data_IF_176038701648
#
_entry.id   IF_176038701648
#
_cell.length_a   1.000
_cell.length_b   1.000
_cell.length_c   1.000
_cell.angle_alpha   90.00
_cell.angle_beta   90.00
_cell.angle_gamma   90.00
#
_symmetry.space_group_name_H-M   'P 1'
#
loop_
_entity.id
_entity.type
_entity.pdbx_description
1 polymer ?
#
# COMPACT_ATOMS: atom_id res chain seq x y z
N UNK A 1 8.59 -6.45 6.87
CA UNK A 1 7.82 -6.97 8.02
C UNK A 1 6.35 -6.12 7.45
N UNK A 2 5.30 -7.24 7.88
CA UNK A 2 3.69 -6.61 7.48
C UNK A 2 3.07 -6.78 8.47
N UNK A 3 1.77 -6.46 8.86
CA UNK A 3 1.17 -6.33 9.76
C UNK A 3 -0.63 -6.00 9.29
N UNK A 4 -0.93 -7.03 9.75
CA UNK A 4 -2.45 -6.98 9.09
C UNK A 4 -3.00 -6.50 9.86
N UNK A 5 -4.37 -5.03 9.39
CA UNK A 5 -4.97 -4.63 10.14
C UNK A 5 -5.59 -4.54 11.19
N UNK A 6 -5.92 -6.23 11.62
CA UNK A 6 -6.53 -7.45 12.31
C UNK A 6 -5.81 -7.11 13.35
N UNK A 7 -4.38 -6.84 13.22
CA UNK A 7 -3.62 -6.61 14.54
C UNK A 7 -3.59 -6.16 15.70
N UNK A 8 -4.40 -5.13 15.30
CA UNK A 8 -4.97 -3.92 15.89
C UNK A 8 -5.96 -4.62 17.48
N UNK A 9 -6.52 -5.73 17.23
CA UNK A 9 -6.56 -6.44 17.99
C UNK A 9 -6.33 -7.19 19.37
N UNK A 10 -5.14 -7.15 18.77
CA UNK A 10 -4.12 -7.23 20.09
C UNK A 10 -3.77 -6.09 21.23
N UNK A 11 -4.29 -4.96 20.93
CA UNK A 11 -4.47 -3.69 21.80
C UNK A 11 -5.66 -3.42 22.24
N UNK A 12 -6.72 -3.44 21.15
CA UNK A 12 -7.88 -2.75 21.39
C UNK A 12 -8.92 -3.25 21.46
N UNK A 13 -9.92 -3.40 21.96
CA UNK A 13 -11.08 -4.41 22.37
C UNK A 13 -12.09 -4.26 21.06
N UNK A 14 -11.87 -4.95 19.57
CA UNK A 14 -12.90 -4.50 18.59
C UNK A 14 -13.87 -5.68 18.39
N UNK A 15 -15.29 -5.90 18.04
CA UNK A 15 -16.18 -6.78 17.85
C UNK A 15 -15.26 -7.90 16.69
N UNK A 16 -15.10 -9.56 16.50
CA UNK A 16 -15.23 -9.75 15.37
C UNK A 16 -16.56 -10.43 14.80
N UNK A 17 -16.68 -9.43 13.73
CA UNK A 17 -17.78 -9.07 12.93
C UNK A 17 -17.36 -9.14 11.20
N UNK A 18 -16.35 -9.64 11.25
CA UNK A 18 -15.82 -10.01 9.73
C UNK A 18 -15.24 -11.51 9.11
N UNK A 19 -15.25 -11.98 8.42
CA UNK A 19 -15.09 -13.45 8.11
C UNK A 19 -13.22 -13.81 8.50
N UNK A 20 -12.90 -14.63 9.38
CA UNK A 20 -11.64 -14.54 10.08
C UNK A 20 -11.18 -15.09 8.47
N UNK A 21 -9.99 -13.82 7.57
CA UNK A 21 -9.04 -14.04 6.90
C UNK A 21 -7.86 -15.53 7.65
N UNK A 22 -7.77 -16.03 6.93
CA UNK A 22 -6.83 -17.22 7.34
C UNK A 22 -5.17 -16.59 7.01
N UNK A 23 -5.14 -15.21 7.10
CA UNK A 23 -4.01 -14.36 7.27
C UNK A 23 -3.31 -14.36 8.03
N UNK A 24 -1.63 -14.24 8.73
CA UNK A 24 -1.74 -14.07 9.60
C UNK A 24 -1.78 -12.66 10.11
N UNK A 25 -1.62 -12.63 11.39
CA UNK A 25 -1.52 -11.02 12.15
C UNK A 25 -0.34 -10.25 11.58
N UNK A 26 1.05 -11.15 11.55
CA UNK A 26 2.10 -10.67 11.03
C UNK A 26 3.16 -11.11 10.32
N UNK A 27 3.89 -10.80 9.11
CA UNK A 27 4.69 -11.50 8.73
C UNK A 27 5.96 -11.00 8.44
N UNK A 28 7.08 -11.99 8.47
CA UNK A 28 8.43 -11.26 8.42
C UNK A 28 8.99 -12.00 7.31
N UNK A 29 9.80 -11.48 6.69
CA UNK A 29 11.12 -11.98 5.89
C UNK A 29 12.07 -11.55 6.38
N UNK A 30 13.02 -13.03 6.84
CA UNK A 30 14.13 -12.98 7.00
C UNK A 30 15.04 -13.02 5.66
N UNK A 31 15.66 -12.37 5.03
CA UNK A 31 16.74 -12.39 4.02
C UNK A 31 18.21 -12.27 4.10
N UNK A 32 19.00 -13.77 3.98
CA UNK A 32 20.02 -13.73 4.11
C UNK A 32 21.35 -13.25 3.16
N UNK A 33 21.12 -12.34 2.08
CA UNK A 33 21.21 -11.68 0.69
C UNK A 33 20.54 -10.25 0.45
N UNK A 34 21.08 -9.94 -0.90
CA UNK A 34 20.63 -8.49 -0.98
C UNK A 34 20.84 -7.85 -2.09
N UNK A 35 20.05 -6.93 -3.06
CA UNK A 35 21.00 -5.71 -3.78
C UNK A 35 20.47 -4.34 -3.24
N UNK A 36 21.18 -3.52 -2.69
CA UNK A 36 20.67 -2.05 -2.37
C UNK A 36 21.31 -1.02 -4.00
N UNK A 37 20.36 -0.27 -4.06
CA UNK A 37 20.58 0.69 -5.13
C UNK A 37 20.63 1.78 -4.72
N UNK A 38 21.69 2.04 -4.73
CA UNK A 38 21.90 4.33 -4.40
C UNK A 38 21.26 5.04 -5.94
N UNK A 39 20.53 5.11 -5.87
CA UNK A 39 19.87 6.76 -6.67
C UNK A 39 20.82 7.92 -7.13
N UNK A 40 21.50 8.00 -5.82
CA UNK A 40 21.90 9.34 -5.88
C UNK A 40 23.65 8.48 -6.44
N UNK A 41 24.07 8.35 -6.34
CA UNK A 41 25.63 7.56 -6.66
C UNK A 41 25.38 6.79 -8.26
N UNK A 42 24.10 6.03 -8.26
CA UNK A 42 24.03 5.37 -9.89
C UNK A 42 24.89 3.87 -9.15
N UNK A 43 24.93 3.50 -8.27
CA UNK A 43 25.85 2.17 -7.85
C UNK A 43 25.02 1.38 -6.82
N UNK A 44 25.30 0.01 -7.35
CA UNK A 44 24.90 -0.90 -6.95
C UNK A 44 25.80 -2.02 -6.04
N UNK A 45 25.27 -2.00 -4.87
CA UNK A 45 25.90 -2.99 -3.48
C UNK A 45 25.22 -4.87 -3.41
N UNK A 46 25.70 -5.52 -3.61
CA UNK A 46 25.51 -6.57 -3.37
C UNK A 46 25.82 -7.18 -1.54
N UNK A 47 25.03 -7.28 -0.86
CA UNK A 47 25.38 -8.36 0.19
C UNK A 47 25.14 -9.77 0.70
N UNK A 48 25.42 -10.63 1.42
CA UNK A 48 25.31 -11.43 1.50
C UNK A 48 25.33 -12.24 3.04
N UNK A 49 25.03 -13.08 3.72
CA UNK A 49 25.58 -13.47 4.84
C UNK A 49 26.17 -14.98 4.74
N UNK A 50 25.36 -16.21 4.31
CA UNK A 50 25.70 -17.59 4.49
C UNK A 50 26.56 -17.51 3.04
N UNK A 51 25.68 -17.82 1.79
CA UNK A 51 25.71 -18.37 0.38
C UNK A 51 26.00 -16.97 -0.61
N UNK A 52 26.81 -16.84 -1.37
CA UNK A 52 27.06 -15.49 -2.15
C UNK A 52 26.58 -15.99 -3.39
N UNK A 53 25.20 -15.55 -3.80
CA UNK A 53 24.96 -16.12 -5.10
C UNK A 53 24.84 -14.69 -6.17
N UNK A 54 25.77 -14.36 -6.46
CA UNK A 54 26.07 -12.74 -7.35
C UNK A 54 25.83 -13.37 -8.69
N UNK A 55 26.51 -14.35 -8.97
CA UNK A 55 26.70 -14.82 -10.41
C UNK A 55 25.40 -16.34 -10.45
N UNK A 56 24.29 -16.03 -9.95
CA UNK A 56 23.34 -16.77 -10.41
C UNK A 56 21.71 -15.86 -10.62
N UNK A 57 22.66 -14.43 -10.54
CA UNK A 57 21.40 -13.46 -10.76
C UNK A 57 21.53 -13.42 -12.09
N UNK A 58 20.32 -12.87 -12.64
CA UNK A 58 19.45 -12.51 -14.27
C UNK A 58 19.65 -11.29 -13.93
N UNK A 59 20.48 -10.35 -14.47
CA UNK A 59 20.50 -8.86 -14.57
C UNK A 59 20.75 -8.28 -16.24
N UNK A 60 20.19 -9.25 -17.23
CA UNK A 60 20.51 -8.95 -18.18
C UNK A 60 18.52 -9.09 -18.67
N UNK A 61 17.94 -9.69 -18.06
CA UNK A 61 16.20 -10.06 -17.94
C UNK A 61 15.81 -8.72 -17.60
N UNK A 62 14.94 -8.17 -18.52
CA UNK A 62 14.29 -6.73 -18.16
C UNK A 62 12.80 -6.81 -18.73
N UNK A 63 12.54 -8.11 -19.42
CA UNK A 63 11.19 -8.18 -19.98
C UNK A 63 10.57 -9.22 -19.02
N UNK A 64 9.00 -8.64 -18.97
CA UNK A 64 7.87 -9.39 -17.96
C UNK A 64 7.15 -9.68 -18.66
N UNK A 65 6.29 -10.88 -18.38
CA UNK A 65 5.58 -11.96 -19.32
C UNK A 65 4.37 -10.95 -19.40
N UNK A 66 3.62 -11.47 -19.94
CA UNK A 66 2.20 -11.60 -19.65
C UNK A 66 1.61 -11.11 -18.73
N UNK A 67 0.12 -10.30 -18.53
CA UNK A 67 -0.34 -10.50 -17.38
C UNK A 67 -1.87 -10.33 -17.66
N UNK A 68 -2.83 -11.24 -16.93
CA UNK A 68 -4.03 -11.19 -17.62
C UNK A 68 -5.10 -10.96 -16.09
N UNK A 69 -6.04 -10.32 -15.79
CA UNK A 69 -7.33 -10.83 -14.92
C UNK A 69 -8.75 -11.07 -15.60
N UNK A 70 -9.19 -11.81 -14.28
CA UNK A 70 -10.54 -12.13 -14.76
C UNK A 70 -11.48 -10.88 -14.35
N UNK A 71 -12.86 -10.93 -15.03
CA UNK A 71 -13.77 -9.85 -14.15
C UNK A 71 -13.36 -10.04 -12.52
N UNK A 72 -13.62 -8.78 -12.65
CA UNK A 72 -13.51 -7.88 -11.43
C UNK A 72 -15.00 -7.84 -10.25
N UNK A 73 -14.68 -8.43 -9.61
CA UNK A 73 -15.84 -8.61 -8.55
C UNK A 73 -15.87 -8.23 -6.86
N UNK A 74 -17.18 -6.89 -7.13
CA UNK A 74 -17.00 -5.90 -5.62
C UNK A 74 -17.69 -7.24 -4.77
N UNK A 75 -17.32 -6.57 -3.19
CA UNK A 75 -17.55 -7.73 -2.27
C UNK A 75 -18.80 -6.79 -1.75
N UNK A 76 -19.49 -5.31 -2.24
CA UNK A 76 -20.52 -4.83 -1.85
C UNK A 76 -20.62 -4.17 -3.20
N UNK A 77 -22.13 -3.69 -3.57
CA UNK A 77 -22.56 -2.79 -3.76
C UNK A 77 -22.78 -1.73 -3.62
N UNK A 78 -23.06 -0.44 -4.75
CA UNK A 78 -23.24 0.71 -4.49
C UNK A 78 -23.93 1.21 -3.69
N UNK A 79 -25.48 0.94 -3.60
CA UNK A 79 -26.29 1.16 -2.70
C UNK A 79 -26.24 0.60 -1.01
N UNK A 80 -25.64 -0.07 -1.04
CA UNK A 80 -25.17 -0.89 0.37
C UNK A 80 -24.14 0.23 1.02
N UNK A 81 -23.03 0.43 0.07
CA UNK A 81 -21.57 1.57 0.27
C UNK A 81 -22.41 2.68 0.91
N UNK A 82 -23.47 3.26 0.08
CA UNK A 82 -24.51 4.62 0.21
C UNK A 82 -25.19 4.48 1.71
N UNK A 83 -25.62 3.39 1.97
CA UNK A 83 -26.00 3.40 3.17
C UNK A 83 -25.60 3.20 4.34
N UNK A 84 -23.93 2.39 4.08
CA UNK A 84 -22.83 2.64 5.06
C UNK A 84 -22.77 4.23 5.31
N UNK A 85 -21.71 5.03 4.45
CA UNK A 85 -21.80 6.39 4.35
C UNK A 85 -23.14 7.05 5.41
N UNK A 86 -24.44 6.63 4.75
CA UNK A 86 -25.62 7.66 5.82
C UNK A 86 -25.44 7.26 7.16
N UNK A 87 -24.67 5.87 7.37
CA UNK A 87 -24.57 5.59 8.72
C UNK A 87 -23.93 6.16 9.63
N UNK A 88 -22.47 6.03 9.03
CA UNK A 88 -21.69 6.74 9.10
C UNK A 88 -21.71 8.65 9.62
N UNK A 89 -22.48 9.08 8.88
CA UNK A 89 -22.60 10.56 9.24
C UNK A 89 -23.66 10.81 10.09
N UNK A 90 -24.27 9.53 10.36
CA UNK A 90 -25.50 10.13 11.49
C UNK A 90 -24.56 9.83 12.79
N UNK A 91 -23.57 8.77 12.98
CA UNK A 91 -22.19 8.34 14.49
C UNK A 91 -21.56 9.96 14.84
N UNK A 92 -21.17 10.42 13.09
CA UNK A 92 -20.91 12.32 13.32
C UNK A 92 -21.55 12.98 13.73
N UNK A 93 -22.98 13.08 13.39
CA UNK A 93 -24.17 14.11 13.74
C UNK A 93 -24.42 13.80 15.14
N UNK A 94 -24.62 12.49 15.59
CA UNK A 94 -24.86 12.24 17.30
C UNK A 94 -23.48 12.17 18.17
N UNK A 95 -21.83 12.66 17.68
CA UNK A 95 -21.28 12.79 18.57
C UNK A 95 -20.47 11.28 18.69
N UNK A 96 -20.66 10.58 18.32
CA UNK A 96 -20.22 9.37 18.32
C UNK A 96 -18.76 9.22 17.70
N UNK A 97 -18.85 9.64 16.56
CA UNK A 97 -17.00 9.87 15.90
C UNK A 97 -16.58 11.25 15.28
N UNK A 98 -15.52 11.05 14.94
CA UNK A 98 -15.13 12.63 14.36
C UNK A 98 -15.19 12.51 12.74
N UNK A 99 -14.49 11.11 12.55
CA UNK A 99 -14.49 10.79 10.97
C UNK A 99 -14.56 8.94 11.42
N UNK A 100 -15.13 8.47 9.79
CA UNK A 100 -14.20 6.81 9.96
C UNK A 100 -14.41 6.88 8.57
N UNK A 101 -12.88 6.22 8.04
CA UNK A 101 -12.32 6.09 6.41
C UNK A 101 -13.23 4.41 6.42
N UNK A 102 -13.91 4.47 5.66
CA UNK A 102 -15.18 3.17 4.84
C UNK A 102 -14.11 2.99 3.52
N UNK A 103 -14.33 1.42 3.32
CA UNK A 103 -13.44 1.03 2.78
C UNK A 103 -13.97 -0.32 1.76
N UNK A 104 -14.04 -0.79 0.89
CA UNK A 104 -14.78 -1.61 -0.21
C UNK A 104 -13.12 -2.24 -0.80
N UNK A 105 -13.82 -3.71 -1.17
CA UNK A 105 -12.95 -4.77 -1.59
C UNK A 105 -13.18 -5.12 -3.17
N UNK A 106 -12.22 -5.22 -4.35
CA UNK A 106 -12.54 -5.86 -5.03
C UNK A 106 -11.32 -7.15 -5.42
N UNK A 107 -12.00 -8.42 -5.80
CA UNK A 107 -11.63 -9.73 -6.38
C UNK A 107 -11.33 -9.72 -7.74
N UNK A 108 -10.68 -10.53 -8.34
CA UNK A 108 -10.54 -11.15 -9.41
C UNK A 108 -9.56 -12.12 -9.23
N UNK A 109 -9.35 -13.16 -10.53
CA UNK A 109 -8.44 -14.42 -10.53
C UNK A 109 -7.39 -13.71 -11.52
N UNK A 110 -6.08 -13.88 -11.26
CA UNK A 110 -4.88 -13.28 -12.02
C UNK A 110 -3.92 -14.44 -12.51
N UNK A 111 -3.41 -14.14 -13.55
CA UNK A 111 -2.91 -15.40 -14.13
C UNK A 111 -1.71 -14.33 -14.81
N UNK A 112 0.11 -15.05 -14.57
CA UNK A 112 0.65 -14.28 -15.41
C UNK A 112 2.01 -13.75 -14.79
N UNK A 113 2.58 -12.71 -15.25
CA UNK A 113 4.22 -11.82 -14.69
C UNK A 113 3.77 -10.99 -13.67
N UNK A 114 3.29 -10.73 -11.86
CA UNK A 114 3.09 -9.96 -11.10
C UNK A 114 4.06 -8.91 -11.36
N UNK A 115 5.27 -8.87 -11.84
CA UNK A 115 6.30 -7.83 -12.38
C UNK A 115 6.15 -6.83 -13.03
N UNK A 116 5.17 -7.31 -14.37
CA UNK A 116 4.28 -6.14 -15.26
C UNK A 116 3.21 -5.37 -14.06
N UNK A 117 2.88 -5.99 -13.24
CA UNK A 117 1.93 -5.20 -12.40
C UNK A 117 2.70 -3.87 -12.32
N UNK A 118 3.35 -4.48 -11.10
CA UNK A 118 4.17 -3.23 -10.23
C UNK A 118 4.99 -2.48 -11.25
N UNK A 119 5.61 -3.01 -12.43
CA UNK A 119 6.50 -2.20 -13.25
C UNK A 119 5.25 -0.84 -14.01
N UNK A 120 4.00 -1.40 -14.00
CA UNK A 120 2.46 -0.46 -14.60
C UNK A 120 1.94 0.26 -13.21
N UNK A 121 1.99 -0.12 -12.11
CA UNK A 121 1.91 0.58 -10.72
C UNK A 121 2.82 1.37 -10.64
N UNK A 122 4.15 1.45 -10.55
CA UNK A 122 5.26 2.15 -10.19
C UNK A 122 5.07 3.46 -11.36
N UNK A 123 4.72 3.35 -12.77
CA UNK A 123 4.66 4.12 -14.35
C UNK A 123 3.44 5.21 -13.37
N UNK A 124 2.31 4.74 -12.95
CA UNK A 124 1.39 5.45 -13.05
C UNK A 124 1.10 6.25 -11.59
N UNK A 125 1.10 5.88 -10.40
CA UNK A 125 1.80 5.94 -9.36
C UNK A 125 3.10 5.74 -8.80
N UNK A 126 3.63 6.68 -8.85
CA UNK A 126 5.55 6.91 -8.58
C UNK A 126 5.33 7.26 -7.22
N UNK A 127 5.68 6.20 -5.84
CA UNK A 127 5.69 6.83 -4.43
C UNK A 127 6.88 6.68 -3.86
N UNK A 128 7.32 7.43 -2.82
CA UNK A 128 8.57 7.08 -1.75
C UNK A 128 8.15 5.42 -1.28
N UNK A 129 6.77 5.04 -1.39
CA UNK A 129 6.99 3.45 -0.79
C UNK A 129 6.34 2.52 -1.69
N UNK A 130 7.11 1.82 -2.54
CA UNK A 130 6.46 1.19 -3.84
C UNK A 130 7.62 0.02 -2.77
N UNK A 131 6.35 -1.82 -2.93
CA UNK A 131 7.21 -2.42 -2.72
C UNK A 131 6.17 -3.39 -3.42
N UNK A 132 7.25 -4.76 -3.47
CA UNK A 132 6.50 -6.14 -4.41
C UNK A 132 7.15 -7.49 -3.87
N UNK A 133 6.43 -7.97 -2.66
CA UNK A 133 6.64 -8.99 -1.60
C UNK A 133 6.20 -9.99 -1.93
N UNK A 134 6.92 -11.14 -1.67
CA UNK A 134 6.69 -12.11 -2.12
C UNK A 134 7.17 -12.97 -0.98
N UNK A 135 5.61 -13.89 -0.35
CA UNK A 135 5.85 -14.36 0.70
C UNK A 135 5.45 -15.72 0.80
N UNK A 136 6.26 -16.99 0.71
CA UNK A 136 5.52 -18.00 0.21
C UNK A 136 4.37 -18.15 -1.10
N UNK A 137 3.72 -18.66 -1.19
CA UNK A 137 2.35 -18.76 -2.19
C UNK A 137 1.54 -17.42 -2.35
N UNK A 138 1.57 -15.71 -0.90
CA UNK A 138 1.17 -14.66 -1.46
C UNK A 138 1.98 -14.10 -1.65
N UNK A 139 1.61 -12.84 -2.59
CA UNK A 139 2.44 -11.42 -3.16
C UNK A 139 1.45 -10.61 -3.11
N UNK A 140 2.07 -9.73 -2.57
CA UNK A 140 1.80 -8.09 -2.29
C UNK A 140 3.04 -6.97 -3.20
N UNK A 141 1.61 -6.54 -3.63
CA UNK A 141 2.06 -5.14 -5.29
C UNK A 141 1.17 -3.79 -4.32
N UNK A 142 2.04 -2.90 -4.17
CA UNK A 142 1.53 -1.42 -3.83
C UNK A 142 2.58 -0.58 -3.99
N UNK A 143 1.86 0.28 -3.57
CA UNK A 143 1.82 1.91 -3.80
C UNK A 143 1.53 3.01 -2.89
N UNK A 144 2.57 2.74 -1.27
CA UNK A 144 1.55 3.32 0.18
C UNK A 144 2.14 4.92 -0.78
N UNK A 145 1.40 6.19 -0.12
CA UNK A 145 1.19 7.07 -0.63
C UNK A 145 1.82 7.78 0.52
N UNK A 146 1.21 7.23 1.59
CA UNK A 146 1.91 7.48 3.50
C UNK A 146 2.90 6.62 4.28
N UNK A 147 3.41 7.42 5.04
CA UNK A 147 4.62 6.20 6.04
C UNK A 147 3.67 6.64 7.45
N UNK A 148 3.22 5.08 7.58
CA UNK A 148 2.75 5.06 9.63
C UNK A 148 3.70 5.69 9.94
N UNK A 149 5.20 5.05 10.16
CA UNK A 149 6.09 5.15 11.37
C UNK A 149 7.07 4.93 10.68
N UNK A 150 8.21 5.64 11.18
CA UNK A 150 9.83 5.60 10.88
C UNK A 150 10.42 5.56 12.66
N UNK A 151 10.90 4.71 12.52
CA UNK A 151 11.94 4.55 13.93
C UNK A 151 13.48 4.82 13.36
N UNK A 152 14.00 5.83 13.88
CA UNK A 152 15.59 6.12 13.75
C UNK A 152 16.63 5.90 15.02
N UNK A 153 17.30 4.99 15.41
CA UNK A 153 17.97 5.11 16.57
C UNK A 153 16.74 5.27 17.60
N UNK A 154 16.85 6.36 18.30
CA UNK A 154 15.16 6.45 19.85
C UNK A 154 14.82 7.86 18.82
N UNK A 155 14.56 7.88 18.26
CA UNK A 155 13.82 8.64 17.53
C UNK A 155 12.45 8.01 16.80
N UNK A 156 11.44 8.64 16.90
CA UNK A 156 9.98 8.32 16.67
C UNK A 156 9.54 9.25 15.50
N UNK A 157 9.05 8.96 14.28
CA UNK A 157 8.64 10.14 13.35
C UNK A 157 7.74 9.61 12.31
N UNK A 158 6.45 10.48 12.01
CA UNK A 158 5.26 10.48 11.18
C UNK A 158 4.77 11.47 10.72
N UNK A 159 4.26 10.97 9.14
CA UNK A 159 3.91 12.53 8.72
C UNK A 159 2.36 12.01 8.18
N UNK A 160 1.46 12.79 9.00
CA UNK A 160 0.09 12.21 8.85
C UNK A 160 -0.40 13.17 7.72
N UNK A 161 -1.26 12.45 6.47
CA UNK A 161 -1.63 13.21 5.57
C UNK A 161 -3.13 12.95 5.91
N UNK A 162 -3.60 14.62 5.46
CA UNK A 162 -4.83 15.09 5.85
C UNK A 162 -5.20 15.75 5.00
N UNK A 163 -6.24 15.97 3.87
CA UNK A 163 -6.61 17.11 2.96
C UNK A 163 -5.91 16.74 1.66
N UNK A 164 -6.74 16.83 0.60
CA UNK A 164 -6.36 16.53 -0.64
C UNK A 164 -6.88 17.34 -2.01
N UNK A 165 -5.94 17.64 -2.62
CA UNK A 165 -6.98 18.47 -4.00
C UNK A 165 -6.01 17.57 -5.59
N UNK A 166 -6.87 17.45 -6.44
CA UNK A 166 -6.16 17.21 -7.75
C UNK A 166 -5.31 18.24 -7.88
N UNK A 167 -4.09 17.50 -8.72
CA UNK A 167 -3.12 18.33 -9.12
C UNK A 167 -3.28 18.49 -11.33
N UNK A 168 -3.55 19.05 -11.53
CA UNK A 168 -3.72 19.42 -12.85
C UNK A 168 -2.56 20.47 -13.79
N UNK A 169 -3.07 20.39 -15.08
CA UNK A 169 -1.53 20.52 -15.62
C UNK A 169 -1.72 22.00 -16.12
N UNK A 170 -2.38 22.93 -15.23
CA UNK A 170 -2.61 24.64 -15.33
C UNK A 170 -2.12 25.08 -13.58
N UNK A 171 -1.00 25.77 -13.61
CA UNK A 171 -0.25 26.17 -12.85
C UNK A 171 -1.08 26.99 -11.67
N UNK A 172 -1.82 27.89 -12.41
CA UNK A 172 -2.79 28.64 -11.74
C UNK A 172 -3.81 28.20 -11.11
N UNK A 173 -4.87 27.34 -11.56
CA UNK A 173 -5.47 25.85 -11.09
C UNK A 173 -4.69 25.49 -9.64
N UNK A 174 -3.75 24.93 -10.14
CA UNK A 174 -3.41 24.15 -8.84
C UNK A 174 -2.81 25.36 -7.60
N UNK A 175 -2.00 26.29 -8.05
CA UNK A 175 -1.94 27.32 -6.96
C UNK A 175 -3.28 27.74 -6.27
N UNK A 176 -4.31 28.17 -7.07
CA UNK A 176 -6.03 28.64 -6.33
C UNK A 176 -6.03 27.04 -5.44
N UNK A 177 -5.94 26.05 -5.95
CA UNK A 177 -6.29 24.53 -4.89
C UNK A 177 -5.56 24.76 -3.84
N UNK A 178 -4.93 25.01 -4.16
CA UNK A 178 -3.29 25.03 -2.82
C UNK A 178 -4.19 26.25 -1.75
N UNK A 179 -4.37 27.12 -1.97
CA UNK A 179 -4.69 28.26 -1.45
C UNK A 179 -6.33 27.73 -0.56
N UNK A 180 -7.01 26.78 -1.70
CA UNK A 180 -8.28 26.72 -1.09
C UNK A 180 -7.92 25.49 0.10
N UNK A 181 -6.76 24.75 0.27
CA UNK A 181 -6.61 23.83 0.96
C UNK A 181 -6.03 24.22 2.21
N UNK A 182 -5.23 24.87 2.27
CA UNK A 182 -4.56 26.28 3.15
C UNK A 182 -5.78 26.62 4.10
N UNK A 183 -6.71 26.90 3.65
CA UNK A 183 -7.68 28.76 3.80
C UNK A 183 -8.98 27.86 4.18
N UNK A 184 -9.57 26.50 3.72
CA UNK A 184 -11.01 25.92 3.52
C UNK A 184 -11.52 24.86 5.33
#
# INVERSE_FOLDING_TARGET
MLFNYDAIRLWEKIPNSHDENSSPIMEFGIYNDGILYDNKQKKSFYFYYDTNRINSLDYDNTDFDTFSLSEIKENMDKEYFEKMVKKAKQYIHDGDIFQVVLSKKFNFNASGDLLRVYKSLRQINPSPYLYHIKLGNRTMIGSSPEMLLRVTGNTVETFPIAGTRPITNDEKKNEFMKEELLHG
#
